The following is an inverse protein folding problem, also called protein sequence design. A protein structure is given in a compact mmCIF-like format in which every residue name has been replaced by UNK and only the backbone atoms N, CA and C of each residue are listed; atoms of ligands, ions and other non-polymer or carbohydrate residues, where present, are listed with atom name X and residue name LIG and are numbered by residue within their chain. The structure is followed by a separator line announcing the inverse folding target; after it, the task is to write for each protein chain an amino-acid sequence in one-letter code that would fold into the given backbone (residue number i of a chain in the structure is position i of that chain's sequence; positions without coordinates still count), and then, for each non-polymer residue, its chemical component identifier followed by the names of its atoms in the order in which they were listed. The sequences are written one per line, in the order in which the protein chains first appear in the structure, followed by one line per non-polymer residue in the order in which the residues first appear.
data_IF_000184801327
#
_entry.id   IF_000184801327
#
_cell.length_a   1.000
_cell.length_b   1.000
_cell.length_c   1.000
_cell.angle_alpha   90.00
_cell.angle_beta   90.00
_cell.angle_gamma   90.00
#
_symmetry.space_group_name_H-M   'P 1'
#
loop_
_entity.id
_entity.type
_entity.pdbx_description
1 polymer ?
#
# COMPACT_ATOMS: atom_id res chain seq x y z
N UNK A 1 -0.91 -8.47 -17.18
CA UNK A 1 -0.59 -7.58 -16.24
C UNK A 1 -1.52 -7.60 -14.72
N UNK A 2 -0.50 -7.79 -13.73
CA UNK A 2 -1.61 -7.52 -12.38
C UNK A 2 -0.68 -6.45 -11.87
N UNK A 3 -2.24 -5.08 -11.19
CA UNK A 3 -2.13 -3.77 -10.76
C UNK A 3 -1.70 -4.46 -9.00
N UNK A 4 -0.71 -3.13 -8.65
CA UNK A 4 -0.67 -3.33 -7.25
C UNK A 4 -1.37 -1.32 -6.55
N UNK A 5 -1.95 -1.90 -5.49
CA UNK A 5 -2.43 -0.68 -5.17
C UNK A 5 -1.53 0.07 -4.01
N UNK A 6 -1.60 1.21 -4.17
CA UNK A 6 -0.35 2.36 -3.35
C UNK A 6 -1.14 2.35 -1.77
N UNK A 7 -0.17 1.68 -0.92
CA UNK A 7 -0.08 1.65 0.15
C UNK A 7 -0.41 3.15 1.18
N UNK A 8 -0.97 3.26 2.10
CA UNK A 8 -1.07 4.36 3.39
C UNK A 8 0.90 4.75 4.03
N UNK A 9 0.42 5.86 3.80
CA UNK A 9 2.00 6.78 4.42
C UNK A 9 1.50 8.10 5.23
N UNK A 10 0.76 8.12 6.00
CA UNK A 10 0.46 9.19 7.10
C UNK A 10 1.80 8.61 8.09
N UNK A 11 2.32 9.91 7.80
CA UNK A 11 3.31 10.13 9.12
C UNK A 11 4.39 9.86 8.14
N UNK A 12 4.74 9.91 6.81
CA UNK A 12 6.32 9.23 5.94
C UNK A 12 7.31 10.34 6.32
N UNK A 13 8.26 9.79 6.83
CA UNK A 13 9.85 9.90 6.84
C UNK A 13 10.14 11.01 8.01
N UNK A 14 9.62 10.92 9.09
CA UNK A 14 9.82 11.52 10.60
C UNK A 14 11.36 11.91 10.65
N UNK A 15 12.39 13.04 10.66
CA UNK A 15 12.74 13.33 11.06
C UNK A 15 13.79 13.42 9.90
N UNK A 16 13.36 13.75 8.89
CA UNK A 16 14.58 13.70 7.68
C UNK A 16 13.97 15.15 7.08
N UNK A 17 14.31 15.48 5.80
CA UNK A 17 14.13 16.93 5.68
C UNK A 17 12.82 17.01 4.60
N UNK A 18 12.03 15.81 4.50
CA UNK A 18 10.83 15.64 3.68
C UNK A 18 10.25 15.25 4.64
N UNK A 19 9.79 15.11 5.75
CA UNK A 19 9.22 15.06 7.20
C UNK A 19 7.65 15.58 7.20
N UNK A 20 7.43 16.58 5.48
CA UNK A 20 6.38 17.21 4.95
C UNK A 20 5.77 16.06 3.77
N UNK A 21 6.17 15.27 3.58
CA UNK A 21 6.33 13.81 2.38
C UNK A 21 4.81 13.78 2.46
N UNK A 22 4.00 13.54 3.45
CA UNK A 22 2.61 12.88 3.78
C UNK A 22 1.80 14.74 3.86
N UNK A 23 0.98 14.68 2.48
CA UNK A 23 -0.14 15.85 2.70
C UNK A 23 -1.53 15.19 2.64
N UNK A 24 -2.55 16.01 3.29
CA UNK A 24 -3.86 15.16 2.43
C UNK A 24 -4.27 15.51 1.56
N UNK A 25 -4.03 16.19 1.07
CA UNK A 25 -3.99 16.18 -0.72
C UNK A 25 -3.67 14.94 -1.40
N UNK A 26 -2.24 14.67 -1.21
CA UNK A 26 -1.60 13.44 -1.80
C UNK A 26 -2.54 12.44 -1.53
N UNK A 27 -3.29 11.88 0.02
CA UNK A 27 -3.64 11.22 0.82
C UNK A 27 -4.88 10.80 -0.18
N UNK A 28 -5.51 11.97 -0.80
CA UNK A 28 -6.76 11.72 -0.57
C UNK A 28 -6.76 11.59 -2.74
N UNK A 29 -5.74 11.73 -3.34
CA UNK A 29 -5.12 11.27 -4.45
C UNK A 29 -5.02 9.69 -4.55
N UNK A 30 -3.56 9.38 -3.51
CA UNK A 30 -3.48 8.01 -3.19
C UNK A 30 -5.10 7.26 -3.42
N UNK A 31 -5.99 7.39 -2.70
CA UNK A 31 -7.55 6.89 -2.45
C UNK A 31 -8.35 6.91 -3.89
N UNK A 32 -8.33 7.90 -4.51
CA UNK A 32 -8.92 7.96 -5.56
C UNK A 32 -7.57 7.08 -6.86
N UNK A 33 -6.92 6.90 -6.98
CA UNK A 33 -6.03 6.27 -7.54
C UNK A 33 -6.08 4.61 -7.31
N UNK A 34 -6.34 4.62 -6.32
CA UNK A 34 -6.69 2.77 -5.31
C UNK A 34 -7.60 2.24 -5.81
N UNK A 35 -8.66 3.46 -5.50
CA UNK A 35 -10.23 3.20 -6.19
C UNK A 35 -10.82 3.06 -7.66
N UNK A 36 -9.57 3.70 -8.67
CA UNK A 36 -9.43 3.61 -9.81
C UNK A 36 -9.10 2.49 -10.24
N UNK A 37 -8.06 1.68 -9.51
CA UNK A 37 -7.24 0.44 -9.95
C UNK A 37 -8.56 -0.36 -9.37
N UNK A 38 -8.98 -0.37 -8.56
CA UNK A 38 -9.97 -1.75 -7.79
C UNK A 38 -10.81 -1.77 -9.32
N UNK A 39 -11.49 -0.76 -10.07
CA UNK A 39 -12.79 -0.39 -10.52
C UNK A 39 -12.79 -0.39 -12.17
N UNK A 40 -11.56 0.23 -12.23
CA UNK A 40 -11.43 0.66 -13.82
C UNK A 40 -11.40 -0.65 -14.91
N UNK A 41 -10.99 -1.97 -14.31
CA UNK A 41 -10.60 -3.35 -15.00
C UNK A 41 -9.53 -2.89 -15.79
N UNK A 42 -8.47 -1.81 -15.99
CA UNK A 42 -7.21 -1.84 -16.28
C UNK A 42 -6.45 -3.02 -16.73
N UNK A 43 -6.02 -3.52 -15.32
CA UNK A 43 -5.48 -4.53 -15.34
C UNK A 43 -6.12 -6.54 -15.08
N UNK A 44 -5.67 -7.62 -15.79
CA UNK A 44 -5.55 -8.42 -15.65
C UNK A 44 -6.12 -8.93 -14.19
N UNK A 45 -5.45 -7.95 -13.08
CA UNK A 45 -5.81 -8.63 -11.40
C UNK A 45 -5.31 -7.68 -10.57
N UNK A 46 -6.03 -7.01 -9.48
CA UNK A 46 -5.04 -6.42 -8.43
C UNK A 46 -5.16 -6.52 -7.37
N UNK A 47 -3.89 -6.97 -7.17
CA UNK A 47 -3.43 -6.88 -5.34
C UNK A 47 -3.62 -5.68 -4.60
N UNK A 48 -4.14 -5.71 -3.44
CA UNK A 48 -4.70 -5.00 -2.89
C UNK A 48 -3.77 -4.47 -1.43
N UNK A 49 -2.70 -4.04 -1.91
CA UNK A 49 -1.70 -4.13 -0.50
C UNK A 49 -2.19 -2.36 0.53
N UNK A 50 -2.90 -2.17 -0.15
CA UNK A 50 -3.36 -0.77 0.43
C UNK A 50 -4.35 -1.26 1.62
N UNK A 51 -5.18 -2.26 1.48
CA UNK A 51 -5.95 -3.24 2.60
C UNK A 51 -4.95 -4.13 2.90
N UNK A 52 -3.93 -4.68 2.57
CA UNK A 52 -3.59 -5.83 3.54
C UNK A 52 -2.53 -5.25 4.27
N UNK A 53 -1.84 -4.01 4.08
CA UNK A 53 -0.84 -3.34 5.09
C UNK A 53 -1.22 -2.31 6.11
N UNK A 54 -2.61 -1.77 5.89
CA UNK A 54 -3.33 -0.52 6.88
C UNK A 54 -3.03 -1.05 8.13
N UNK A 55 -2.86 0.03 8.86
CA UNK A 55 -3.56 -0.25 10.61
C UNK A 55 -4.84 -0.09 10.58
N UNK A 56 -5.30 -0.77 10.88
CA UNK A 56 -6.71 -1.32 11.36
C UNK A 56 -7.39 -0.30 12.22
N UNK A 57 -6.43 0.50 13.40
CA UNK A 57 -7.05 1.36 13.89
C UNK A 57 -6.78 2.96 13.33
N UNK A 58 -5.71 3.20 12.08
CA UNK A 58 -5.52 4.28 11.56
C UNK A 58 -4.59 3.79 10.06
N UNK A 59 -6.24 3.82 8.81
CA UNK A 59 -6.01 3.24 8.00
C UNK A 59 -5.51 3.86 6.77
N UNK A 60 -4.83 5.17 7.30
CA UNK A 60 -4.00 6.57 6.28
C UNK A 60 -2.34 6.02 6.67
N UNK A 61 -2.46 5.10 7.67
CA UNK A 61 -1.23 4.44 7.95
C UNK A 61 -0.63 3.27 7.59
N UNK A 62 0.37 2.89 7.73
CA UNK A 62 1.32 0.85 7.54
C UNK A 62 0.43 0.71 8.80
N UNK A 63 0.49 -0.65 8.88
CA UNK A 63 0.40 -0.91 10.09
C UNK A 63 1.53 -1.20 11.08
N UNK A 64 1.78 -0.35 12.29
CA UNK A 64 3.19 -1.56 12.81
C UNK A 64 4.01 -2.10 12.60
N UNK A 65 3.16 -3.69 12.74
CA UNK A 65 3.81 -4.56 12.53
C UNK A 65 5.12 -4.74 11.19
N UNK A 66 4.29 -3.89 10.22
CA UNK A 66 4.74 -3.97 8.92
C UNK A 66 6.05 -3.17 8.36
N UNK A 67 5.36 -1.65 9.59
CA UNK A 67 6.44 -0.21 9.20
C UNK A 67 7.80 -0.50 9.41
N UNK A 68 8.78 -0.35 8.65
CA UNK A 68 10.13 -0.07 8.86
C UNK A 68 10.13 0.86 9.63
N UNK A 69 9.66 1.90 10.30
CA UNK A 69 10.04 2.82 10.86
C UNK A 69 9.95 4.95 10.21
N UNK A 70 10.19 3.93 8.59
CA UNK A 70 10.00 5.20 8.07
C UNK A 70 8.62 5.50 7.76
N UNK A 71 7.13 5.22 8.31
CA UNK A 71 6.14 5.23 7.57
C UNK A 71 5.40 5.60 6.37
N UNK A 72 6.80 5.12 5.53
CA UNK A 72 6.52 4.88 4.01
C UNK A 72 6.27 3.38 3.50
N UNK A 73 8.03 2.71 4.02
CA UNK A 73 8.37 1.78 3.35
C UNK A 73 8.03 0.48 4.48
N UNK A 74 7.69 -0.67 3.72
CA UNK A 74 7.77 -2.11 4.65
C UNK A 74 8.52 -2.47 4.72
N UNK A 75 8.73 -3.23 6.19
CA UNK A 75 9.76 -3.98 6.98
C UNK A 75 9.92 -5.33 6.31
N UNK A 76 10.63 -5.91 6.88
CA UNK A 76 10.55 -7.61 6.02
C UNK A 76 9.47 -8.32 6.46
N UNK A 77 8.79 -8.21 7.27
CA UNK A 77 7.58 -8.88 7.57
C UNK A 77 6.16 -7.82 6.94
N UNK A 78 6.42 -7.13 6.51
CA UNK A 78 5.79 -6.07 5.45
C UNK A 78 6.19 -6.71 4.33
N UNK A 79 7.59 -7.27 3.66
CA UNK A 79 7.69 -7.21 2.44
C UNK A 79 6.93 -8.84 2.40
N UNK A 80 7.10 -9.50 3.18
CA UNK A 80 6.55 -11.38 3.09
C UNK A 80 5.38 -11.26 3.43
N UNK A 81 4.75 -10.33 3.99
CA UNK A 81 2.82 -10.28 3.73
C UNK A 81 2.59 -9.84 2.15
N UNK A 82 3.57 -9.24 1.94
CA UNK A 82 2.90 -8.33 0.83
C UNK A 82 3.26 -9.82 -0.16
N UNK A 83 4.06 -10.26 -0.33
CA UNK A 83 4.29 -11.88 -1.07
C UNK A 83 3.65 -12.92 -0.84
N UNK A 84 2.86 -13.33 0.36
CA UNK A 84 1.74 -14.10 1.04
C UNK A 84 0.58 -13.53 0.34
N UNK A 85 -0.11 -12.05 0.02
CA UNK A 85 -0.73 -11.54 -0.59
C UNK A 85 -1.03 -12.00 -2.09
N UNK A 86 -0.46 -12.54 -2.78
CA UNK A 86 -0.33 -12.66 -4.21
C UNK A 86 -0.61 -14.50 -4.48
N UNK A 87 -1.82 -13.95 -4.74
CA UNK A 87 -2.85 -15.55 -5.72
C UNK A 87 -1.67 -15.93 -7.18
N UNK A 88 -1.59 -16.96 -6.38
CA UNK A 88 -0.53 -17.94 -7.47
C UNK A 88 -1.42 -18.27 -8.80
N UNK A 89 -2.53 -18.95 -8.66
CA UNK A 89 -3.56 -18.98 -9.72
C UNK A 89 -3.80 -17.74 -10.31
N UNK A 90 -3.86 -16.80 -10.02
CA UNK A 90 -3.74 -15.36 -10.73
C UNK A 90 -3.18 -15.10 -11.29
N UNK A 91 -1.79 -15.84 -11.49
CA UNK A 91 -0.62 -15.03 -11.80
C UNK A 91 -0.27 -16.25 -13.05
N UNK A 92 -0.20 -17.39 -12.62
CA UNK A 92 -0.14 -18.83 -13.29
C UNK A 92 -1.55 -19.61 -13.98
N UNK A 93 -1.42 -19.45 -15.19
CA UNK A 93 -2.39 -19.97 -15.92
C UNK A 93 -2.49 -21.54 -16.39
N UNK A 94 -2.72 -22.17 -15.74
CA UNK A 94 -2.75 -23.43 -15.57
C UNK A 94 -3.94 -24.23 -17.12
#
# INVERSE_FOLDING_TARGET
MIGATLLPFSGALPNTPLDNYYQPNKDQLRQRINHWMRTSHTFDGVLDLDEGLKDPKHPNRLNPIYDSGDHLHPNDRGNQHMAELVDLDQIIKN
#
